data_IF_646355897202
#
_entry.id   IF_646355897202
#
_cell.length_a   1.000
_cell.length_b   1.000
_cell.length_c   1.000
_cell.angle_alpha   90.00
_cell.angle_beta   90.00
_cell.angle_gamma   90.00
#
_symmetry.space_group_name_H-M   'P 1'
#
loop_
_entity.id
_entity.type
_entity.pdbx_description
1 polymer ?
#
# COMPACT_ATOMS: atom_id res chain seq x y z
N UNK A 1 19.22 9.58 53.78
CA UNK A 1 17.96 8.53 54.60
C UNK A 1 16.87 9.18 53.96
N UNK A 2 15.98 8.09 53.82
CA UNK A 2 15.37 7.02 54.40
C UNK A 2 14.14 7.89 55.56
N UNK A 3 13.16 7.48 55.33
CA UNK A 3 12.45 6.25 55.09
C UNK A 3 10.88 6.32 54.88
N UNK A 4 10.16 5.73 54.47
CA UNK A 4 8.32 5.10 54.35
C UNK A 4 7.50 6.01 54.24
N UNK A 5 6.41 5.64 54.41
CA UNK A 5 5.51 5.03 53.36
C UNK A 5 4.16 5.21 53.65
N UNK A 6 2.90 4.69 53.21
CA UNK A 6 2.37 3.76 52.43
C UNK A 6 1.05 3.23 51.59
N UNK A 7 0.25 3.09 50.37
CA UNK A 7 -0.23 2.68 49.84
C UNK A 7 -0.70 4.14 48.72
N UNK A 8 -2.05 4.10 48.26
CA UNK A 8 -2.86 3.41 47.36
C UNK A 8 -2.78 2.74 46.08
N UNK A 9 -3.15 1.25 45.59
CA UNK A 9 -2.55 1.30 44.02
C UNK A 9 -4.02 1.06 43.35
N UNK A 10 -4.39 2.54 42.05
CA UNK A 10 -5.44 2.77 41.62
C UNK A 10 -4.84 1.92 39.91
N UNK A 11 -5.69 1.07 39.43
CA UNK A 11 -5.43 0.10 38.46
C UNK A 11 -5.44 0.90 37.06
N UNK A 12 -4.55 0.85 36.23
CA UNK A 12 -4.73 0.96 34.86
C UNK A 12 -5.99 1.27 34.08
N UNK A 13 -6.21 2.80 34.40
CA UNK A 13 -7.17 3.33 33.06
C UNK A 13 -6.89 4.00 32.36
N UNK A 14 -5.92 3.86 31.37
CA UNK A 14 -5.75 4.85 30.35
C UNK A 14 -5.02 4.07 28.73
N UNK A 15 -5.89 3.17 28.81
CA UNK A 15 -5.86 2.51 28.06
C UNK A 15 -6.26 2.34 26.68
N UNK A 16 -5.82 2.63 25.48
CA UNK A 16 -6.54 2.68 24.32
C UNK A 16 -6.59 4.28 23.74
N UNK A 17 -5.68 4.89 23.42
CA UNK A 17 -6.16 5.64 22.84
C UNK A 17 -5.55 5.35 21.40
N UNK A 18 -6.20 4.99 20.10
CA UNK A 18 -6.22 4.23 19.18
C UNK A 18 -5.20 4.95 18.71
N UNK A 19 -3.85 4.01 17.82
CA UNK A 19 -2.62 4.27 17.11
C UNK A 19 -3.43 4.39 15.87
N UNK A 20 -4.26 5.61 15.11
CA UNK A 20 -4.76 5.50 13.67
C UNK A 20 -3.49 5.57 13.19
N UNK A 21 -2.72 4.59 12.16
CA UNK A 21 -1.98 4.59 11.75
C UNK A 21 -2.30 5.51 10.35
N UNK A 22 -1.54 6.81 10.16
CA UNK A 22 -2.22 7.40 8.67
C UNK A 22 -1.31 7.17 7.82
N UNK A 23 -1.73 6.12 6.96
CA UNK A 23 -0.60 5.72 5.62
C UNK A 23 -0.14 7.34 5.02
N UNK A 24 1.25 6.87 5.09
CA UNK A 24 2.10 8.32 4.20
C UNK A 24 3.13 7.83 2.98
N UNK A 25 2.77 8.36 2.31
CA UNK A 25 3.76 8.07 1.15
C UNK A 25 3.76 9.24 0.17
N UNK A 26 4.26 8.97 -0.72
CA UNK A 26 4.15 10.41 -1.80
C UNK A 26 4.79 9.45 -3.20
N UNK A 27 4.13 9.63 -4.38
CA UNK A 27 4.39 8.95 -5.64
C UNK A 27 5.93 9.25 -6.11
N UNK A 28 6.68 8.47 -6.67
CA UNK A 28 7.80 9.02 -7.13
C UNK A 28 8.86 8.44 -5.78
N UNK A 29 8.94 8.48 -4.64
CA UNK A 29 9.81 8.72 -3.61
C UNK A 29 10.59 7.83 -3.72
N UNK A 30 11.72 8.30 -2.79
CA UNK A 30 13.10 7.26 -3.02
C UNK A 30 13.67 6.46 -1.87
N UNK A 31 14.06 5.14 -1.63
CA UNK A 31 14.93 4.60 -0.47
C UNK A 31 16.13 4.78 -0.92
N UNK A 32 17.16 5.32 -0.19
CA UNK A 32 18.29 5.37 0.09
C UNK A 32 19.01 6.09 -1.21
N UNK A 33 17.98 7.02 -2.27
CA UNK A 33 18.63 7.73 -3.33
C UNK A 33 18.57 6.66 -4.62
N UNK A 34 18.28 4.81 -4.37
CA UNK A 34 18.27 4.37 -5.44
C UNK A 34 17.10 3.65 -6.15
N UNK A 35 16.14 3.50 -4.66
CA UNK A 35 14.95 2.75 -5.44
C UNK A 35 13.93 3.30 -5.43
N UNK A 36 13.05 3.52 -6.57
CA UNK A 36 11.82 4.92 -6.50
C UNK A 36 10.25 4.13 -6.35
N UNK A 37 9.74 4.51 -5.59
CA UNK A 37 8.36 3.83 -5.17
C UNK A 37 7.10 4.79 -5.73
N UNK A 38 6.48 3.56 -6.16
CA UNK A 38 4.70 4.38 -6.53
C UNK A 38 3.68 3.30 -6.47
N UNK A 39 2.47 4.47 -6.28
CA UNK A 39 1.52 3.71 -5.28
C UNK A 39 0.72 3.65 -6.67
N UNK A 40 -0.43 2.30 -6.75
CA UNK A 40 -1.36 2.10 -7.52
C UNK A 40 -2.87 1.79 -6.94
N UNK A 41 -3.91 1.64 -7.47
CA UNK A 41 -4.91 0.85 -7.27
C UNK A 41 -5.24 0.29 -8.58
N UNK A 42 -6.36 -0.86 -7.97
CA UNK A 42 -6.90 -1.57 -8.90
C UNK A 42 -8.42 -1.85 -8.69
N UNK A 43 -9.31 -1.52 -9.59
CA UNK A 43 -10.41 -1.43 -9.63
C UNK A 43 -11.32 -3.25 -9.99
N UNK A 44 -12.37 -3.29 -9.51
CA UNK A 44 -13.11 -4.19 -9.83
C UNK A 44 -13.53 -4.45 -11.72
N UNK A 45 -12.89 -4.10 -12.32
CA UNK A 45 -13.04 -4.01 -13.68
C UNK A 45 -11.53 -4.17 -13.84
N UNK A 46 -10.35 -4.38 -13.39
CA UNK A 46 -9.11 -4.69 -13.08
C UNK A 46 -8.71 -3.16 -13.87
N UNK A 47 -9.26 -2.25 -13.78
CA UNK A 47 -8.69 -0.82 -14.38
C UNK A 47 -7.29 -0.48 -13.17
N UNK A 48 -6.08 0.29 -14.40
CA UNK A 48 -5.14 0.19 -13.46
C UNK A 48 -5.05 2.16 -12.89
N UNK A 49 -4.79 2.24 -11.75
CA UNK A 49 -4.30 3.99 -11.35
C UNK A 49 -3.55 4.32 -10.49
N UNK A 50 -2.78 5.61 -10.65
CA UNK A 50 -2.22 5.80 -9.45
C UNK A 50 -3.20 6.13 -8.03
N UNK A 51 -2.71 5.41 -6.83
CA UNK A 51 -3.37 5.42 -5.57
C UNK A 51 -3.98 7.05 -5.30
N UNK A 52 -3.30 7.77 -5.71
CA UNK A 52 -3.19 9.09 -4.95
C UNK A 52 -4.19 10.06 -5.89
N UNK A 53 -5.08 9.32 -7.21
CA UNK A 53 -5.39 10.38 -7.66
C UNK A 53 -7.11 10.36 -7.46
N UNK A 54 -7.45 11.85 -7.66
CA UNK A 54 -8.39 12.14 -7.23
C UNK A 54 -9.65 12.01 -8.04
N UNK A 55 -9.30 11.06 -8.93
CA UNK A 55 -10.97 10.58 -10.16
C UNK A 55 -9.87 9.46 -10.79
N UNK A 56 -10.80 7.99 -10.19
CA UNK A 56 -10.57 6.95 -10.74
C UNK A 56 -11.82 6.46 -12.01
N UNK A 57 -11.28 6.85 -12.90
CA UNK A 57 -12.39 6.58 -14.20
C UNK A 57 -11.66 5.93 -15.52
N UNK A 58 -12.37 6.01 -16.75
CA UNK A 58 -12.19 5.29 -17.71
C UNK A 58 -11.08 6.43 -18.77
N UNK A 59 -11.00 7.70 -18.37
CA UNK A 59 -9.84 9.08 -19.01
C UNK A 59 -8.75 9.02 -17.95
N UNK A 60 -8.79 8.44 -16.52
CA UNK A 60 -7.71 8.55 -15.93
C UNK A 60 -6.87 6.92 -15.46
N UNK A 61 -7.36 5.70 -16.16
CA UNK A 61 -6.77 4.52 -15.99
C UNK A 61 -5.71 4.39 -16.80
N UNK A 62 -4.55 3.52 -16.77
CA UNK A 62 -3.53 2.99 -17.23
C UNK A 62 -4.04 2.54 -18.51
N UNK A 63 -4.05 2.72 -20.31
CA UNK A 63 -4.10 1.97 -21.35
C UNK A 63 -3.08 1.82 -22.17
N UNK A 64 -2.14 1.84 -22.08
CA UNK A 64 -0.50 1.26 -22.67
C UNK A 64 -0.61 -0.18 -22.69
N UNK A 65 -0.61 -1.18 -23.43
CA UNK A 65 -0.69 -1.88 -23.63
C UNK A 65 0.96 -2.72 -23.26
N UNK A 66 1.47 -2.20 -23.94
CA UNK A 66 3.19 -2.77 -23.08
C UNK A 66 3.55 -2.69 -21.35
N UNK A 67 2.55 -1.43 -21.21
CA UNK A 67 2.99 -1.11 -20.02
C UNK A 67 2.22 -2.01 -18.97
N UNK A 68 0.99 -2.14 -19.39
CA UNK A 68 0.36 -3.08 -18.77
C UNK A 68 0.65 -4.87 -18.50
N UNK A 69 0.80 -5.18 -19.95
CA UNK A 69 1.61 -6.40 -19.74
C UNK A 69 2.90 -6.78 -19.37
N UNK A 70 3.43 -5.64 -18.78
CA UNK A 70 5.13 -5.42 -17.95
C UNK A 70 4.01 -5.32 -17.16
N UNK A 71 3.53 -4.86 -16.33
CA UNK A 71 2.91 -4.74 -14.87
C UNK A 71 2.35 -5.74 -14.50
N UNK A 72 1.54 -6.51 -14.95
CA UNK A 72 0.30 -7.51 -14.36
C UNK A 72 1.61 -9.00 -14.70
N UNK A 73 2.45 -9.02 -15.51
CA UNK A 73 3.13 -10.06 -15.33
C UNK A 73 3.93 -9.93 -14.50
N UNK A 74 3.99 -9.06 -13.49
CA UNK A 74 4.97 -9.08 -12.57
C UNK A 74 4.76 -8.94 -11.51
N UNK A 75 3.55 -9.11 -11.22
CA UNK A 75 2.60 -8.59 -10.00
C UNK A 75 2.24 -9.86 -8.95
N UNK A 76 2.48 -10.29 -7.85
CA UNK A 76 3.04 -10.75 -7.20
C UNK A 76 2.77 -9.95 -5.66
N UNK A 77 2.80 -10.83 -4.27
CA UNK A 77 2.44 -10.59 -2.94
C UNK A 77 3.67 -10.11 -2.12
N UNK A 78 3.42 -8.49 -1.66
CA UNK A 78 4.16 -7.89 -0.87
C UNK A 78 4.98 -8.49 -0.04
N UNK A 79 6.28 -8.95 -0.09
CA UNK A 79 7.17 -9.36 0.90
C UNK A 79 7.79 -8.38 1.16
N UNK A 80 8.25 -6.99 1.26
CA UNK A 80 9.25 -6.02 1.27
C UNK A 80 9.22 -5.85 2.77
N UNK A 81 8.11 -6.56 3.57
CA UNK A 81 8.20 -5.07 5.01
C UNK A 81 7.73 -3.83 5.00
N UNK A 82 7.31 -3.23 3.70
CA UNK A 82 7.08 -1.83 3.60
C UNK A 82 5.89 -2.13 3.37
N UNK A 83 4.68 -1.28 4.28
CA UNK A 83 3.13 -1.06 3.45
C UNK A 83 2.30 -2.21 3.09
N UNK A 84 2.69 -3.76 3.69
CA UNK A 84 2.30 -4.98 4.03
C UNK A 84 0.76 -4.87 4.31
N UNK A 85 0.33 -4.21 4.73
CA UNK A 85 -0.73 -4.61 5.34
C UNK A 85 -2.20 -3.25 3.80
N UNK A 86 -1.37 -2.29 3.55
CA UNK A 86 -2.48 -1.52 3.31
C UNK A 86 -2.32 -1.81 0.75
N UNK A 87 -1.01 -2.23 1.37
CA UNK A 87 -0.51 -2.69 -0.34
C UNK A 87 0.08 -4.15 -0.25
N UNK A 88 -0.84 -5.12 -0.69
CA UNK A 88 -0.70 -5.95 -0.16
C UNK A 88 -0.31 -6.93 -1.25
N UNK A 89 -0.14 -5.97 -2.62
CA UNK A 89 0.58 -6.51 -3.81
C UNK A 89 2.11 -5.67 -4.61
N UNK A 90 2.98 -6.22 -4.84
CA UNK A 90 3.81 -5.43 -5.69
C UNK A 90 4.01 -5.90 -7.34
N UNK A 91 4.67 -4.64 -8.13
CA UNK A 91 4.63 -5.35 -9.54
C UNK A 91 6.25 -4.34 -9.32
N UNK A 92 7.58 -4.74 -9.55
CA UNK A 92 8.89 -4.73 -9.57
C UNK A 92 9.46 -4.13 -11.17
N UNK A 93 9.58 -2.80 -11.08
CA UNK A 93 10.41 -2.39 -12.40
C UNK A 93 11.52 -1.56 -12.54
N UNK A 94 12.95 -2.77 -12.56
CA UNK A 94 14.09 -2.38 -12.26
C UNK A 94 14.73 -1.89 -11.33
N UNK A 95 14.63 -0.49 -11.22
CA UNK A 95 15.07 0.58 -9.87
C UNK A 95 13.98 1.19 -9.17
N UNK A 96 12.17 0.72 -10.02
CA UNK A 96 11.39 0.94 -9.44
C UNK A 96 10.49 -0.42 -8.85
N UNK A 97 9.79 0.46 -7.36
CA UNK A 97 8.93 -1.11 -6.95
C UNK A 97 7.13 -0.32 -6.92
N UNK A 98 6.77 -0.54 -7.46
CA UNK A 98 5.16 -0.54 -7.38
C UNK A 98 4.75 -1.25 -6.80
N UNK A 99 4.05 -0.55 -5.61
CA UNK A 99 2.98 -0.88 -4.77
C UNK A 99 1.76 -0.63 -5.12
N UNK A 100 0.61 -2.05 -5.00
CA UNK A 100 -0.84 -2.50 -5.26
C UNK A 100 -1.25 -2.66 -4.07
N UNK A 101 -2.75 -1.96 -4.39
CA UNK A 101 -4.09 -2.28 -4.05
C UNK A 101 -5.49 -2.27 -4.44
N UNK A 102 -6.44 -3.43 -4.12
CA UNK A 102 -7.10 -3.66 -5.32
C UNK A 102 -7.93 -3.26 -4.52
N UNK A 103 -9.27 -3.10 -5.18
CA UNK A 103 -11.15 -3.32 -4.69
C UNK A 103 -11.05 -5.12 -4.19
N UNK A 104 -11.12 -6.14 -4.89
CA UNK A 104 -11.26 -7.33 -4.11
C UNK A 104 -9.58 -8.19 -4.85
N UNK A 105 -10.02 -8.55 -6.15
CA UNK A 105 -8.19 -9.07 -6.41
C UNK A 105 -7.77 -8.60 -7.11
N UNK A 106 -6.71 -8.51 -7.69
CA UNK A 106 -5.41 -7.92 -8.47
C UNK A 106 -5.49 -8.43 -9.70
N UNK A 107 -6.44 -9.40 -9.90
CA UNK A 107 -6.39 -9.76 -11.74
C UNK A 107 -7.57 -9.63 -12.06
N UNK A 108 -8.54 -9.36 -12.51
CA UNK A 108 -10.19 -9.70 -13.20
C UNK A 108 -9.76 -10.17 -14.98
N UNK A 109 -10.31 -11.36 -14.70
CA UNK A 109 -10.15 -12.44 -16.09
C UNK A 109 -11.69 -11.50 -16.93
N UNK A 110 -11.46 -11.09 -17.94
CA UNK A 110 -12.53 -10.27 -18.64
C UNK A 110 -13.28 -11.39 -19.70
N UNK A 111 -12.33 -12.40 -19.95
CA UNK A 111 -12.70 -13.49 -21.31
C UNK A 111 -12.05 -14.72 -20.55
N UNK A 112 -12.91 -15.51 -20.95
CA UNK A 112 -12.41 -17.00 -20.90
C UNK A 112 -11.97 -17.49 -22.46
N UNK A 113 -11.31 -18.17 -22.77
CA UNK A 113 -10.49 -18.23 -24.47
C UNK A 113 -10.47 -20.41 -24.69
#
# INVERSE_FOLDING_TARGET
MFHKLLSVSTRSILSKVNNVNFLSYVQGQYIDKKTREYFYYIDHQGMLFLDDARMKNFTSCFKDKKFLAFFFKRLRENKTGRYTEEFPFISPCGREINFIRCDDQPIVFTHLS
#
